data_IF_378909530446
#
_entry.id   IF_378909530446
#
_cell.length_a   1.000
_cell.length_b   1.000
_cell.length_c   1.000
_cell.angle_alpha   90.00
_cell.angle_beta   90.00
_cell.angle_gamma   90.00
#
_symmetry.space_group_name_H-M   'P 1'
#
loop_
_entity.id
_entity.type
_entity.pdbx_description
1 polymer ?
#
# COMPACT_ATOMS: atom_id res chain seq x y z
N UNK A 1 -1.43 39.30 -57.26
CA UNK A 1 -2.30 38.64 -56.30
C UNK A 1 -2.14 37.16 -55.74
N UNK A 2 -1.74 36.51 -57.25
CA UNK A 2 -2.15 34.86 -56.99
C UNK A 2 -0.61 34.02 -56.59
N UNK A 3 0.43 35.04 -56.90
CA UNK A 3 1.95 34.66 -56.67
C UNK A 3 2.35 34.70 -55.01
N UNK A 4 1.85 35.78 -54.35
CA UNK A 4 1.81 35.75 -52.65
C UNK A 4 1.36 34.86 -52.18
N UNK A 5 0.03 34.33 -52.51
CA UNK A 5 -0.73 33.33 -51.66
C UNK A 5 -0.30 31.72 -51.81
N UNK A 6 0.99 31.63 -52.80
CA UNK A 6 1.27 30.34 -53.47
C UNK A 6 2.54 30.32 -52.51
N UNK A 7 3.27 31.32 -52.53
CA UNK A 7 4.51 31.50 -51.55
C UNK A 7 4.25 31.41 -50.34
N UNK A 8 3.29 31.65 -49.48
CA UNK A 8 2.83 31.40 -47.90
C UNK A 8 2.22 30.60 -48.00
N UNK A 9 1.64 29.71 -48.60
CA UNK A 9 1.47 28.39 -48.25
C UNK A 9 2.62 27.41 -48.53
N UNK A 10 3.42 27.39 -49.25
CA UNK A 10 5.27 26.62 -49.42
C UNK A 10 5.90 27.46 -48.25
N UNK A 11 5.85 28.71 -47.74
CA UNK A 11 6.29 28.66 -46.34
C UNK A 11 5.48 28.30 -45.20
N UNK A 12 4.14 27.88 -44.75
CA UNK A 12 3.85 27.61 -44.15
C UNK A 12 3.52 26.11 -44.18
N UNK A 13 3.60 25.28 -44.99
CA UNK A 13 4.16 23.75 -45.24
C UNK A 13 5.43 23.57 -44.82
N UNK A 14 6.40 24.27 -45.06
CA UNK A 14 7.75 24.26 -44.92
C UNK A 14 8.22 24.29 -43.12
N UNK A 15 7.47 25.06 -42.43
CA UNK A 15 7.33 25.41 -41.18
C UNK A 15 6.77 24.10 -40.48
N UNK A 16 5.49 23.39 -40.27
CA UNK A 16 4.65 22.56 -40.23
C UNK A 16 5.73 21.06 -40.82
N UNK A 17 6.44 20.98 -41.63
CA UNK A 17 7.36 19.91 -41.58
C UNK A 17 8.69 20.15 -40.94
N UNK A 18 9.42 21.21 -40.90
CA UNK A 18 10.64 21.49 -39.86
C UNK A 18 10.14 21.16 -38.71
N UNK A 19 8.59 21.65 -37.94
CA UNK A 19 8.08 21.25 -36.75
C UNK A 19 8.05 19.46 -36.46
N UNK A 20 7.66 19.21 -37.57
CA UNK A 20 7.48 17.43 -37.48
C UNK A 20 8.59 16.64 -37.29
N UNK A 21 9.83 17.45 -37.96
CA UNK A 21 11.31 16.35 -38.44
C UNK A 21 11.63 16.63 -36.69
N UNK A 22 11.80 17.79 -35.75
CA UNK A 22 12.32 18.41 -35.28
C UNK A 22 11.46 17.44 -33.60
N UNK A 23 10.64 16.98 -33.86
CA UNK A 23 9.22 16.12 -32.59
C UNK A 23 10.14 14.85 -33.32
N UNK A 24 10.71 14.17 -34.57
CA UNK A 24 11.80 13.22 -34.12
C UNK A 24 12.39 12.58 -33.21
N UNK A 25 12.77 13.26 -32.14
CA UNK A 25 14.12 13.25 -31.08
C UNK A 25 14.33 11.62 -31.19
N UNK A 26 15.62 11.87 -30.64
CA UNK A 26 16.35 10.27 -30.99
C UNK A 26 15.94 9.41 -29.78
N UNK A 27 14.30 8.71 -29.94
CA UNK A 27 13.83 7.84 -29.07
C UNK A 27 14.22 6.70 -29.61
N UNK A 28 15.07 6.14 -30.63
CA UNK A 28 15.41 4.91 -31.34
C UNK A 28 15.89 3.96 -30.18
N UNK A 29 16.97 4.49 -29.31
CA UNK A 29 17.96 3.98 -28.34
C UNK A 29 17.18 4.20 -26.87
N UNK A 30 16.18 4.62 -26.76
CA UNK A 30 15.56 5.01 -25.40
C UNK A 30 15.30 4.15 -24.45
N UNK A 31 14.78 2.83 -24.68
CA UNK A 31 14.91 1.62 -24.55
C UNK A 31 16.25 0.48 -24.09
N UNK A 32 17.21 0.74 -24.86
CA UNK A 32 18.90 0.43 -25.19
C UNK A 32 18.93 1.42 -23.98
N UNK A 33 19.67 2.43 -23.85
CA UNK A 33 19.82 3.25 -22.28
C UNK A 33 19.36 3.06 -21.38
N UNK A 34 17.71 2.95 -21.44
CA UNK A 34 17.45 2.99 -20.09
C UNK A 34 17.46 1.82 -19.40
N UNK A 35 17.50 0.10 -20.26
CA UNK A 35 17.56 -1.17 -19.63
C UNK A 35 19.15 -1.23 -19.24
N UNK A 36 18.66 -2.23 -17.85
CA UNK A 36 20.27 -2.54 -17.34
C UNK A 36 20.85 -3.95 -17.73
N UNK A 37 22.04 -4.04 -18.44
CA UNK A 37 21.91 -4.84 -18.66
C UNK A 37 22.70 -5.87 -17.87
N UNK A 38 22.47 -5.07 -16.84
CA UNK A 38 23.13 -6.11 -15.71
C UNK A 38 22.20 -6.49 -14.80
N UNK A 39 21.39 -5.99 -14.79
CA UNK A 39 20.04 -6.37 -13.82
C UNK A 39 19.49 -7.58 -14.55
N UNK A 40 18.67 -8.22 -13.34
CA UNK A 40 17.79 -9.27 -14.13
C UNK A 40 16.38 -9.10 -14.91
N UNK A 41 16.24 -9.81 -16.03
CA UNK A 41 14.83 -9.42 -16.63
C UNK A 41 13.65 -9.62 -16.52
N UNK A 42 13.19 -8.93 -16.21
CA UNK A 42 11.61 -9.39 -15.92
C UNK A 42 11.03 -10.80 -16.25
N UNK A 43 11.29 -11.35 -17.48
CA UNK A 43 10.93 -12.72 -17.82
C UNK A 43 11.70 -14.22 -17.01
N UNK A 44 12.82 -13.04 -16.77
CA UNK A 44 13.79 -14.22 -15.94
C UNK A 44 13.19 -14.28 -14.27
N UNK A 45 12.64 -13.48 -13.63
CA UNK A 45 12.06 -12.76 -12.07
C UNK A 45 10.56 -12.96 -11.69
N UNK A 46 9.89 -13.68 -12.96
CA UNK A 46 8.46 -14.07 -13.12
C UNK A 46 8.67 -15.59 -12.72
N UNK A 47 9.42 -16.43 -12.96
CA UNK A 47 8.89 -17.95 -12.92
C UNK A 47 9.16 -18.74 -11.42
N UNK A 48 9.78 -17.66 -10.48
CA UNK A 48 9.85 -18.12 -9.06
C UNK A 48 9.37 -17.26 -7.92
N UNK A 49 8.52 -16.35 -8.27
CA UNK A 49 8.06 -15.38 -7.26
C UNK A 49 9.04 -14.39 -6.79
N UNK A 50 10.37 -14.48 -7.32
CA UNK A 50 11.19 -13.45 -7.06
C UNK A 50 11.03 -11.67 -7.10
N UNK A 51 9.84 -11.44 -8.05
CA UNK A 51 9.69 -10.19 -7.72
C UNK A 51 8.45 -9.77 -7.33
N UNK A 52 7.33 -10.70 -6.99
CA UNK A 52 6.13 -10.64 -6.00
C UNK A 52 6.72 -10.95 -4.67
N UNK A 53 7.19 -11.99 -4.08
CA UNK A 53 7.87 -11.80 -3.11
C UNK A 53 9.06 -10.68 -2.37
N UNK A 54 9.32 -10.60 -3.54
CA UNK A 54 10.80 -9.02 -2.69
C UNK A 54 9.72 -8.02 -2.34
N UNK A 55 8.57 -7.77 -3.27
CA UNK A 55 7.59 -6.94 -3.20
C UNK A 55 6.66 -6.97 -2.06
N UNK A 56 6.27 -8.17 -1.50
CA UNK A 56 5.78 -8.69 -0.34
C UNK A 56 6.83 -8.33 1.09
N UNK A 57 8.11 -8.50 0.43
CA UNK A 57 9.12 -8.80 1.73
C UNK A 57 9.21 -6.63 1.81
N UNK A 58 9.12 -6.11 0.97
CA UNK A 58 9.18 -4.51 1.06
C UNK A 58 7.70 -3.56 1.70
N UNK A 59 6.77 -4.58 1.71
CA UNK A 59 5.49 -3.58 2.15
C UNK A 59 5.48 -4.26 3.71
N UNK A 60 6.05 -5.38 4.19
CA UNK A 60 6.41 -5.91 5.38
C UNK A 60 6.73 -5.10 6.84
N UNK A 61 7.38 -4.27 6.72
CA UNK A 61 8.16 -3.15 7.31
C UNK A 61 6.81 -1.71 7.71
N UNK A 62 5.81 -1.89 6.82
CA UNK A 62 5.21 -0.58 6.98
C UNK A 62 3.77 -1.74 8.40
N UNK A 63 3.85 -2.81 8.53
CA UNK A 63 3.37 -3.33 9.71
C UNK A 63 3.86 -2.82 10.73
N UNK A 64 5.28 -2.87 10.78
CA UNK A 64 6.18 -2.53 12.08
C UNK A 64 7.23 -1.91 11.68
N UNK A 65 7.46 -0.26 11.78
CA UNK A 65 8.20 0.74 11.36
C UNK A 65 9.44 0.39 12.43
N UNK A 66 10.51 0.94 11.41
CA UNK A 66 11.61 0.93 12.50
C UNK A 66 11.59 1.91 13.60
N UNK A 67 12.33 1.81 13.98
CA UNK A 67 12.36 2.63 15.69
C UNK A 67 12.27 3.92 15.43
N UNK A 68 13.65 4.33 14.26
CA UNK A 68 13.82 5.94 14.90
C UNK A 68 12.82 6.30 13.33
N UNK A 69 12.01 7.70 14.31
CA UNK A 69 10.94 8.33 13.35
C UNK A 69 9.61 8.04 13.30
N UNK A 70 9.51 6.88 12.19
CA UNK A 70 8.31 6.24 12.27
C UNK A 70 7.50 5.66 13.29
N UNK A 71 8.08 4.70 13.94
CA UNK A 71 7.57 4.02 15.41
C UNK A 71 7.49 5.47 16.52
N UNK A 72 8.44 5.91 16.61
CA UNK A 72 8.84 6.80 17.37
C UNK A 72 7.42 7.76 17.20
N UNK A 73 7.18 8.51 16.58
CA UNK A 73 5.79 8.99 16.05
C UNK A 73 4.62 8.96 16.00
N UNK A 74 4.25 7.47 15.69
CA UNK A 74 2.88 6.26 15.61
C UNK A 74 2.84 5.94 16.81
N UNK A 75 3.94 5.20 17.45
CA UNK A 75 3.71 4.53 18.67
C UNK A 75 3.73 5.25 19.98
N UNK A 76 5.04 5.81 20.31
CA UNK A 76 5.01 6.50 21.37
C UNK A 76 4.22 8.16 21.28
N UNK A 77 4.75 9.23 20.36
CA UNK A 77 4.10 10.24 20.34
C UNK A 77 2.84 9.99 20.41
N UNK A 78 1.71 9.67 19.38
CA UNK A 78 0.57 9.54 18.52
C UNK A 78 -0.03 8.24 19.79
N UNK A 79 0.34 7.46 19.70
CA UNK A 79 -0.43 5.90 20.54
C UNK A 79 -0.22 6.17 22.25
N UNK A 80 1.03 6.39 22.64
CA UNK A 80 1.25 6.32 24.01
C UNK A 80 1.42 7.70 24.73
N UNK A 81 1.63 8.80 23.99
CA UNK A 81 1.36 10.23 24.66
C UNK A 81 -0.70 10.05 24.57
N UNK A 82 -1.58 10.37 23.64
CA UNK A 82 -2.94 10.24 23.49
C UNK A 82 -3.32 9.35 24.38
N UNK A 83 -2.89 8.21 24.45
CA UNK A 83 -3.39 6.93 25.19
C UNK A 83 -2.99 7.08 26.71
N UNK A 84 -2.69 7.93 26.81
CA UNK A 84 -2.14 8.65 28.65
C UNK A 84 -1.05 7.64 29.28
N UNK A 85 -0.56 6.43 28.71
CA UNK A 85 0.12 5.83 28.91
C UNK A 85 1.79 6.49 29.40
N UNK A 86 2.10 7.95 28.53
CA UNK A 86 3.65 7.83 29.03
C UNK A 86 3.22 9.70 28.60
N UNK A 87 3.94 10.59 29.34
CA UNK A 87 4.19 11.79 29.56
C UNK A 87 5.48 12.34 29.05
N UNK A 88 5.43 13.12 28.12
CA UNK A 88 6.76 13.95 27.82
C UNK A 88 7.29 15.16 29.09
N UNK A 89 8.45 14.80 29.95
CA UNK A 89 9.12 15.99 30.97
C UNK A 89 9.35 16.93 30.91
N UNK A 90 10.17 16.92 29.63
CA UNK A 90 11.40 18.04 28.80
C UNK A 90 10.61 18.62 27.97
N UNK A 91 10.61 20.06 27.54
CA UNK A 91 10.35 20.50 26.32
C UNK A 91 11.16 20.33 25.27
N UNK A 92 10.57 19.26 24.15
CA UNK A 92 11.36 19.65 22.72
C UNK A 92 10.60 19.90 21.52
N UNK A 93 11.66 20.12 20.40
CA UNK A 93 10.54 19.97 19.23
C UNK A 93 10.26 21.70 18.90
N UNK A 94 10.44 22.13 19.69
CA UNK A 94 10.36 23.80 19.26
C UNK A 94 8.76 24.30 20.19
N UNK A 95 8.33 23.16 20.92
CA UNK A 95 7.10 23.96 21.35
C UNK A 95 5.85 22.86 21.01
N UNK A 96 5.95 21.93 20.35
CA UNK A 96 5.31 20.90 20.04
C UNK A 96 5.18 19.90 20.65
N UNK A 97 3.82 19.49 21.17
CA UNK A 97 3.41 18.18 21.93
C UNK A 97 2.91 17.41 21.33
N UNK A 98 2.37 16.25 22.07
CA UNK A 98 1.17 15.61 21.90
C UNK A 98 0.78 15.30 22.81
N UNK A 99 1.12 15.18 24.38
CA UNK A 99 1.07 15.23 25.63
C UNK A 99 -0.29 16.43 26.33
N UNK A 100 -0.31 17.64 25.30
CA UNK A 100 -0.99 18.84 25.70
C UNK A 100 -1.77 18.79 23.95
N UNK A 101 -2.21 17.89 23.38
CA UNK A 101 -2.53 17.82 22.08
C UNK A 101 -2.30 19.30 21.00
N UNK A 102 -1.08 19.26 21.05
CA UNK A 102 -0.28 20.19 20.25
C UNK A 102 0.50 19.78 19.29
N UNK A 103 0.30 18.73 18.34
CA UNK A 103 1.15 18.18 17.82
C UNK A 103 1.86 18.81 16.77
N UNK A 104 3.60 19.02 16.53
CA UNK A 104 4.50 19.51 15.39
C UNK A 104 3.31 19.23 13.90
N UNK A 105 2.79 19.78 12.80
CA UNK A 105 2.57 19.35 11.61
C UNK A 105 3.60 18.38 11.03
N UNK A 106 4.92 18.40 10.86
CA UNK A 106 5.52 17.81 10.24
C UNK A 106 5.63 16.62 10.48
N UNK A 107 5.67 16.04 12.00
CA UNK A 107 5.70 14.95 12.49
C UNK A 107 4.23 14.09 12.90
N UNK A 108 3.40 14.55 12.49
CA UNK A 108 1.86 14.12 12.63
C UNK A 108 1.88 13.62 11.04
N UNK A 109 2.24 14.48 10.28
CA UNK A 109 1.79 13.82 8.55
C UNK A 109 2.40 12.53 8.52
N UNK A 110 3.73 12.33 9.46
CA UNK A 110 4.80 11.43 8.63
C UNK A 110 4.48 9.91 8.32
N UNK A 111 3.42 9.66 9.37
CA UNK A 111 2.80 8.18 8.80
C UNK A 111 2.20 8.18 7.76
N UNK A 112 1.35 9.34 7.31
CA UNK A 112 0.48 8.66 6.37
C UNK A 112 1.58 8.98 5.09
N UNK A 113 2.56 9.87 5.10
CA UNK A 113 3.30 10.29 4.01
C UNK A 113 4.38 9.40 3.40
N UNK A 114 4.83 8.45 4.78
CA UNK A 114 5.63 7.16 4.55
C UNK A 114 5.06 5.93 3.97
N UNK A 115 3.67 5.42 5.41
CA UNK A 115 3.21 3.85 5.42
C UNK A 115 2.33 4.17 4.19
N UNK A 116 1.69 4.64 3.76
CA UNK A 116 0.91 4.78 2.34
C UNK A 116 1.59 4.64 1.25
N UNK A 117 2.69 5.07 0.83
CA UNK A 117 3.40 4.89 -0.19
C UNK A 117 4.09 3.81 -0.28
N UNK A 118 4.53 3.27 0.95
CA UNK A 118 5.13 2.14 1.05
C UNK A 118 4.47 0.50 0.92
N UNK A 119 3.21 0.89 1.51
CA UNK A 119 1.98 -0.32 1.39
C UNK A 119 1.84 -0.23 -0.26
N UNK A 120 0.89 0.97 -0.57
CA UNK A 120 0.17 1.09 -1.89
C UNK A 120 1.61 0.89 -3.03
N UNK A 121 2.79 0.98 -3.00
CA UNK A 121 3.79 0.59 -4.00
C UNK A 121 3.95 -0.83 -4.33
N UNK A 122 3.46 -1.28 -3.01
CA UNK A 122 3.98 -2.91 -3.63
C UNK A 122 2.72 -3.34 -3.64
N UNK A 123 1.98 -3.42 -3.40
CA UNK A 123 0.28 -3.67 -3.56
C UNK A 123 -0.07 -3.45 -5.08
N UNK A 124 0.05 -2.32 -5.99
CA UNK A 124 -0.61 -2.26 -6.73
C UNK A 124 0.59 -2.77 -7.86
N UNK A 125 1.53 -2.95 -7.54
CA UNK A 125 2.65 -3.57 -8.48
C UNK A 125 1.99 -5.57 -8.61
N UNK A 126 2.03 -5.70 -7.79
CA UNK A 126 1.54 -7.44 -6.79
C UNK A 126 0.19 -7.73 -7.77
N UNK A 127 -0.67 -6.74 -7.24
CA UNK A 127 -1.85 -6.59 -8.45
C UNK A 127 -1.80 -6.77 -9.79
N UNK A 128 -1.00 -6.09 -10.45
CA UNK A 128 -0.80 -5.30 -11.36
C UNK A 128 -0.08 -6.88 -12.45
N UNK A 129 0.78 -7.31 -11.44
CA UNK A 129 1.55 -8.87 -12.53
C UNK A 129 0.90 -9.87 -12.16
N UNK A 130 -0.09 -10.40 -10.97
CA UNK A 130 -1.15 -11.19 -10.88
C UNK A 130 -2.67 -11.00 -11.67
N UNK A 131 -2.80 -10.16 -11.71
CA UNK A 131 -4.18 -9.54 -12.31
C UNK A 131 -5.26 -9.24 -11.16
N UNK A 132 -4.73 -9.10 -10.01
CA UNK A 132 -5.60 -9.47 -8.50
C UNK A 132 -6.21 -10.81 -8.29
N UNK A 133 -5.03 -12.13 -8.77
CA UNK A 133 -5.42 -12.95 -8.54
C UNK A 133 -4.28 -13.76 -7.73
N UNK A 134 -4.33 -14.64 -7.02
CA UNK A 134 -3.59 -16.04 -6.57
C UNK A 134 -2.66 -15.07 -5.03
N UNK A 135 -2.04 -16.18 -4.25
CA UNK A 135 -2.03 -16.25 -3.06
C UNK A 135 -0.77 -15.02 -2.31
N UNK A 136 0.46 -14.66 -3.69
CA UNK A 136 0.98 -13.38 -3.50
C UNK A 136 -0.15 -12.09 -3.01
N UNK A 137 -1.08 -12.19 -4.02
CA UNK A 137 -2.00 -11.02 -4.23
C UNK A 137 -3.06 -11.19 -2.81
N UNK A 138 -3.53 -12.21 -2.11
CA UNK A 138 -3.82 -12.02 -1.23
C UNK A 138 -3.24 -11.81 0.14
N UNK A 139 -2.19 -12.35 -0.35
CA UNK A 139 -1.05 -11.70 0.87
C UNK A 139 -1.03 -10.29 1.07
N UNK A 140 -0.59 -9.77 0.23
CA UNK A 140 -0.51 -8.10 -0.33
C UNK A 140 -2.03 -7.49 0.64
N UNK A 141 -3.13 -8.23 0.47
CA UNK A 141 -4.61 -7.62 0.54
C UNK A 141 -4.43 -7.74 2.14
N UNK A 142 -3.81 -8.66 3.35
CA UNK A 142 -3.77 -8.76 4.52
C UNK A 142 -2.24 -7.41 5.13
N UNK A 143 -1.39 -7.12 4.37
CA UNK A 143 -0.75 -6.44 4.50
C UNK A 143 -1.32 -4.83 4.48
N UNK A 144 -1.95 -5.39 3.54
CA UNK A 144 -2.34 -3.56 3.08
C UNK A 144 -3.98 -3.35 4.29
N UNK A 145 -4.29 -4.53 4.79
CA UNK A 145 -5.13 -3.85 6.00
C UNK A 145 -4.65 -4.11 7.06
N UNK A 146 -3.51 -4.34 7.30
CA UNK A 146 -3.06 -4.37 8.34
C UNK A 146 -2.41 -3.01 8.42
N UNK A 147 -1.58 -2.52 7.43
CA UNK A 147 -1.51 -1.05 7.69
C UNK A 147 -2.06 0.00 7.88
N UNK A 148 -3.08 -0.26 6.50
CA UNK A 148 -3.88 0.83 6.83
C UNK A 148 -5.25 1.06 7.77
N UNK A 149 -5.66 -0.38 8.45
CA UNK A 149 -5.94 0.33 10.08
C UNK A 149 -5.06 0.88 10.97
N UNK A 150 -3.80 0.36 10.59
CA UNK A 150 -2.84 1.31 12.04
C UNK A 150 -2.93 2.94 11.61
N UNK A 151 -2.79 3.40 10.49
CA UNK A 151 -2.85 4.74 9.60
C UNK A 151 -4.52 5.26 9.96
N UNK A 152 -5.55 4.64 9.08
CA UNK A 152 -7.08 4.76 10.29
C UNK A 152 -7.13 5.01 11.51
N UNK A 153 -6.47 4.26 12.84
CA UNK A 153 -6.21 4.74 13.89
C UNK A 153 -5.68 5.91 13.90
N UNK A 154 -5.03 6.31 13.42
CA UNK A 154 -4.49 7.56 13.76
C UNK A 154 -5.28 8.67 13.35
N UNK A 155 -5.75 8.28 12.18
CA UNK A 155 -6.29 9.92 11.04
C UNK A 155 -7.84 9.45 10.63
N UNK A 156 -8.27 8.57 11.30
CA UNK A 156 -9.82 8.24 11.21
C UNK A 156 -10.18 7.78 9.58
N UNK A 157 -10.73 8.47 8.88
CA UNK A 157 -11.09 8.48 6.96
C UNK A 157 -9.52 8.69 6.95
N UNK A 158 -9.64 7.56 5.79
CA UNK A 158 -8.33 7.52 4.42
C UNK A 158 -9.06 7.20 3.46
N UNK A 159 -8.45 6.99 2.02
CA UNK A 159 -8.44 6.61 1.17
C UNK A 159 -7.95 5.20 0.92
N UNK A 160 -8.95 4.65 0.27
CA UNK A 160 -8.78 3.27 0.55
C UNK A 160 -9.28 2.33 -0.84
N UNK A 161 -10.30 2.53 -0.74
CA UNK A 161 -11.46 1.93 -2.27
C UNK A 161 -10.73 2.62 -3.29
N UNK A 162 -11.16 3.96 -3.38
CA UNK A 162 -10.75 4.76 -4.51
C UNK A 162 -9.55 4.25 -4.97
N UNK A 163 -8.49 3.97 -4.08
CA UNK A 163 -7.16 4.25 -4.57
C UNK A 163 -6.54 3.34 -5.88
N UNK A 164 -6.59 3.95 -7.39
CA UNK A 164 -6.08 3.27 -8.20
C UNK A 164 -4.52 3.11 -8.70
N UNK A 165 -3.96 3.68 -8.23
CA UNK A 165 -2.57 4.21 -7.94
C UNK A 165 -2.60 5.08 -9.58
N UNK A 166 -3.18 5.69 -10.07
CA UNK A 166 -3.38 6.36 -11.25
C UNK A 166 -3.63 7.73 -11.16
N UNK A 167 -4.79 8.00 -10.39
CA UNK A 167 -5.22 9.20 -9.60
C UNK A 167 -4.68 10.71 -9.30
N UNK A 168 -4.58 11.53 -9.48
CA UNK A 168 -3.74 12.57 -8.98
C UNK A 168 -4.42 13.19 -7.63
N UNK A 169 -6.12 12.89 -7.48
CA UNK A 169 -6.40 13.00 -6.37
C UNK A 169 -7.60 11.77 -6.02
N UNK A 170 -7.58 11.55 -5.01
CA UNK A 170 -8.72 10.03 -4.57
C UNK A 170 -9.61 10.70 -3.20
N UNK A 171 -10.65 10.23 -3.29
CA UNK A 171 -11.49 10.80 -2.01
C UNK A 171 -11.35 9.36 -1.13
N UNK A 172 -11.57 10.26 0.16
CA UNK A 172 -11.49 9.49 1.61
C UNK A 172 -12.78 8.54 1.76
N UNK A 173 -12.64 7.01 1.80
CA UNK A 173 -13.63 6.78 2.51
C UNK A 173 -14.21 6.88 3.91
N UNK A 174 -15.45 7.01 4.02
CA UNK A 174 -15.67 7.14 5.11
C UNK A 174 -15.63 6.17 6.55
N UNK A 175 -15.44 5.95 7.79
CA UNK A 175 -15.23 4.74 8.70
C UNK A 175 -15.95 3.51 8.37
N UNK A 176 -17.55 4.30 7.91
CA UNK A 176 -18.36 2.79 7.97
C UNK A 176 -17.92 1.91 6.19
N UNK A 177 -17.51 2.57 5.33
CA UNK A 177 -17.51 1.85 4.20
C UNK A 177 -15.73 1.44 3.93
N UNK A 178 -14.97 2.13 4.90
CA UNK A 178 -13.68 1.67 5.18
C UNK A 178 -13.31 0.62 5.85
N UNK A 179 -14.17 0.08 6.78
CA UNK A 179 -13.82 -0.91 7.60
C UNK A 179 -14.98 -1.94 6.91
N UNK A 180 -16.24 -2.00 6.00
CA UNK A 180 -16.58 -2.97 5.38
C UNK A 180 -15.59 -3.28 4.12
N UNK A 181 -14.64 -2.65 3.30
CA UNK A 181 -14.11 -3.22 2.60
C UNK A 181 -12.84 -3.78 3.36
N UNK A 182 -12.46 -3.35 4.59
CA UNK A 182 -11.29 -4.13 5.05
C UNK A 182 -11.95 -5.39 5.25
N UNK A 183 -12.97 -5.85 6.02
CA UNK A 183 -13.50 -6.97 5.93
C UNK A 183 -13.73 -7.99 5.00
N UNK A 184 -14.18 -7.10 3.98
CA UNK A 184 -13.94 -7.86 2.53
C UNK A 184 -12.86 -8.63 2.14
N UNK A 185 -11.74 -7.64 2.23
CA UNK A 185 -10.42 -7.84 1.81
C UNK A 185 -10.30 -9.24 2.53
N UNK A 186 -10.14 -8.99 3.98
CA UNK A 186 -9.34 -10.33 4.64
C UNK A 186 -10.40 -11.82 4.95
N UNK A 187 -11.60 -11.70 4.10
CA UNK A 187 -12.63 -12.74 4.20
C UNK A 187 -11.88 -13.07 3.38
N UNK A 188 -11.81 -12.41 1.90
CA UNK A 188 -11.26 -13.01 0.71
C UNK A 188 -9.83 -13.63 1.04
N UNK A 189 -8.89 -12.95 1.75
CA UNK A 189 -7.43 -13.60 1.83
C UNK A 189 -7.57 -14.42 2.51
N UNK A 190 -8.30 -14.56 4.22
CA UNK A 190 -8.50 -15.63 4.90
C UNK A 190 -9.06 -16.93 3.79
N UNK A 191 -9.81 -16.90 3.50
CA UNK A 191 -10.49 -18.08 2.51
C UNK A 191 -9.38 -18.54 1.33
N UNK A 192 -8.57 -18.01 0.80
CA UNK A 192 -7.95 -17.91 -0.35
C UNK A 192 -6.45 -18.47 0.12
N UNK A 193 -6.40 -18.22 1.09
CA UNK A 193 -5.16 -18.89 2.50
C UNK A 193 -5.08 -20.08 2.95
N UNK A 194 -6.19 -20.58 3.76
CA UNK A 194 -6.74 -21.49 4.26
C UNK A 194 -7.30 -22.79 2.73
N UNK A 195 -7.84 -22.18 1.67
CA UNK A 195 -8.05 -23.50 0.82
C UNK A 195 -6.61 -23.94 0.28
N UNK A 196 -5.24 -22.63 0.02
CA UNK A 196 -3.93 -23.69 0.00
C UNK A 196 -3.12 -23.91 0.90
N UNK A 197 -3.75 -23.86 2.19
CA UNK A 197 -3.19 -24.48 3.47
C UNK A 197 -3.61 -26.02 2.76
N UNK A 198 -5.08 -26.21 3.11
CA UNK A 198 -5.32 -27.46 3.43
C UNK A 198 -5.80 -28.33 2.10
N UNK A 199 -5.00 -27.93 1.01
CA UNK A 199 -4.56 -28.26 -0.28
C UNK A 199 -3.44 -28.97 -0.23
N UNK A 200 -2.70 -28.45 0.79
CA UNK A 200 -0.95 -28.45 0.76
C UNK A 200 -0.54 -27.74 -0.90
N UNK A 201 -0.68 -26.82 -1.32
CA UNK A 201 -0.23 -25.99 -2.16
C UNK A 201 1.31 -26.11 -1.74
N UNK A 202 1.92 -25.87 -2.78
CA UNK A 202 3.51 -25.42 -2.67
C UNK A 202 3.79 -23.77 -2.85
N UNK A 203 4.29 -23.51 -1.35
CA UNK A 203 4.08 -21.99 -1.48
C UNK A 203 5.41 -21.83 -0.85
N UNK A 204 6.31 -22.99 -1.49
CA UNK A 204 7.59 -22.86 -1.07
C UNK A 204 8.77 -21.66 -1.76
N UNK A 205 8.44 -21.18 -2.71
CA UNK A 205 8.67 -19.82 -3.47
C UNK A 205 8.23 -18.79 -2.72
N UNK A 206 7.05 -18.24 -2.14
CA UNK A 206 6.79 -17.36 -1.36
C UNK A 206 7.39 -17.19 -0.23
N UNK A 207 7.61 -18.34 0.59
CA UNK A 207 8.26 -18.48 2.02
C UNK A 207 9.10 -18.13 2.06
N UNK A 208 10.19 -18.06 1.75
CA UNK A 208 11.70 -17.33 1.76
C UNK A 208 11.70 -15.64 1.99
N UNK A 209 10.28 -15.23 1.32
CA UNK A 209 10.35 -13.84 1.54
C UNK A 209 9.54 -13.27 2.60
N UNK A 210 8.91 -14.66 3.55
CA UNK A 210 8.40 -14.35 4.77
C UNK A 210 9.26 -13.88 6.22
N UNK A 211 9.12 -12.37 6.11
CA UNK A 211 10.44 -12.12 7.52
C UNK A 211 9.55 -12.74 8.62
N UNK A 212 8.10 -12.57 8.92
CA UNK A 212 7.46 -12.67 10.34
C UNK A 212 7.49 -14.18 10.88
N UNK A 213 7.24 -15.18 9.83
CA UNK A 213 6.62 -16.52 10.01
C UNK A 213 7.64 -17.55 9.65
N UNK A 214 8.01 -16.86 8.57
CA UNK A 214 9.38 -18.42 7.79
C UNK A 214 8.50 -18.96 6.80
N UNK A 215 7.41 -18.63 6.56
CA UNK A 215 6.78 -19.44 5.47
C UNK A 215 5.22 -20.01 6.07
N UNK A 216 5.62 -20.47 7.32
CA UNK A 216 4.13 -20.58 7.99
C UNK A 216 2.58 -20.60 7.68
N UNK A 217 1.95 -19.97 6.57
CA UNK A 217 1.14 -20.10 5.71
C UNK A 217 -0.33 -20.01 6.93
N UNK A 218 -0.47 -20.94 7.88
CA UNK A 218 -1.06 -21.10 8.67
C UNK A 218 -1.60 -19.88 9.80
N UNK A 219 0.10 -19.30 9.95
CA UNK A 219 0.10 -18.22 11.02
C UNK A 219 -0.06 -17.21 10.61
N UNK A 220 -0.14 -17.37 9.01
CA UNK A 220 -0.66 -15.72 8.38
C UNK A 220 -2.31 -15.80 8.55
N UNK A 221 -2.82 -17.25 8.41
CA UNK A 221 -5.03 -17.36 8.58
C UNK A 221 -4.87 -16.73 10.18
N UNK A 222 -3.95 -17.35 11.33
CA UNK A 222 -4.08 -16.22 12.53
C UNK A 222 -3.83 -15.20 12.59
N UNK A 223 -3.04 -14.72 11.93
CA UNK A 223 -2.90 -13.23 12.13
C UNK A 223 -4.01 -12.31 11.12
N UNK A 224 -4.46 -12.83 10.24
CA UNK A 224 -5.57 -12.10 9.75
C UNK A 224 -6.92 -12.14 10.35
N UNK A 225 -7.11 -13.71 10.71
CA UNK A 225 -7.96 -13.54 11.46
C UNK A 225 -8.10 -12.68 13.08
N UNK A 226 -6.98 -12.48 13.88
CA UNK A 226 -6.55 -11.82 14.78
C UNK A 226 -7.20 -10.17 14.67
N UNK A 227 -6.50 -9.81 13.44
CA UNK A 227 -6.68 -8.68 12.84
C UNK A 227 -8.57 -8.18 12.30
N UNK A 228 -9.03 -9.27 11.92
CA UNK A 228 -10.26 -9.33 11.60
C UNK A 228 -11.07 -9.21 13.66
N UNK A 229 -10.49 -9.63 14.23
CA UNK A 229 -11.38 -9.63 15.73
C UNK A 229 -11.20 -8.61 16.23
N UNK A 230 -9.75 -7.80 15.85
CA UNK A 230 -9.39 -6.30 16.46
C UNK A 230 -10.38 -5.81 15.94
N UNK A 231 -11.13 -5.36 14.53
CA UNK A 231 -11.38 -4.46 13.81
C UNK A 231 -12.80 -4.86 14.29
N UNK A 232 -13.50 -5.81 14.48
CA UNK A 232 -14.76 -6.04 15.23
C UNK A 232 -15.23 -5.37 16.44
N UNK A 233 -14.39 -5.68 17.54
CA UNK A 233 -14.52 -5.08 18.57
C UNK A 233 -14.27 -3.71 18.54
N UNK A 234 -13.24 -2.61 17.27
CA UNK A 234 -13.59 -1.25 17.79
C UNK A 234 -15.24 -0.97 17.32
N UNK A 235 -15.67 -1.56 16.35
CA UNK A 235 -17.04 -1.40 15.71
C UNK A 235 -17.97 -2.13 16.79
N UNK A 236 -17.77 -2.36 17.83
CA UNK A 236 -19.00 -2.48 18.90
C UNK A 236 -19.47 -2.31 19.54
N UNK A 237 -19.61 -0.79 19.62
CA UNK A 237 -19.99 0.21 20.50
C UNK A 237 -21.02 0.89 19.14
N UNK A 238 -20.76 1.06 18.05
CA UNK A 238 -21.15 1.93 16.74
C UNK A 238 -22.16 0.58 15.86
N UNK A 239 -21.53 -0.30 15.15
CA UNK A 239 -22.13 -1.56 14.71
C UNK A 239 -22.06 -3.03 15.16
N UNK A 240 -22.83 -3.18 16.57
CA UNK A 240 -22.46 -4.23 17.32
C UNK A 240 -23.21 -5.58 16.69
N UNK A 241 -23.96 -5.43 15.45
CA UNK A 241 -24.33 -6.31 14.93
C UNK A 241 -23.17 -7.21 13.88
N UNK A 242 -22.48 -6.25 13.11
CA UNK A 242 -21.03 -6.40 12.37
C UNK A 242 -20.40 -6.57 13.22
N UNK A 243 -19.97 -6.19 14.06
CA UNK A 243 -19.13 -6.31 15.12
C UNK A 243 -19.30 -7.55 15.88
N UNK A 244 -20.04 -8.29 16.41
CA UNK A 244 -20.48 -9.38 16.62
C UNK A 244 -20.24 -10.81 15.51
N UNK A 245 -21.19 -10.55 14.42
CA UNK A 245 -20.85 -11.54 13.03
C UNK A 245 -19.24 -11.50 12.87
N UNK A 246 -18.48 -10.32 12.90
CA UNK A 246 -17.17 -10.61 12.11
C UNK A 246 -16.28 -11.32 13.59
N UNK A 247 -16.32 -10.81 14.42
CA UNK A 247 -15.72 -11.47 15.87
C UNK A 247 -16.53 -13.06 15.86
N UNK A 248 -17.26 -13.40 15.75
CA UNK A 248 -17.62 -14.82 15.62
C UNK A 248 -17.24 -15.64 14.96
N UNK A 249 -17.36 -15.02 13.79
CA UNK A 249 -16.44 -15.81 12.53
C UNK A 249 -14.63 -15.67 12.72
N UNK A 250 -14.13 -14.92 13.27
CA UNK A 250 -12.39 -14.65 13.55
C UNK A 250 -12.20 -15.54 14.48
N UNK A 251 -12.81 -16.44 15.65
CA UNK A 251 -12.77 -16.90 16.54
C UNK A 251 -13.25 -18.67 16.22
N UNK A 252 -14.03 -18.79 15.30
CA UNK A 252 -14.41 -20.10 14.73
C UNK A 252 -13.69 -20.58 13.88
N UNK A 253 -12.45 -19.99 13.43
CA UNK A 253 -11.35 -20.23 12.51
C UNK A 253 -9.99 -20.45 13.63
#
# INVERSE_FOLDING_TARGET
>A
MKKNKIIKKFAKLSVYTLLVALGTGCTDKFEEYNTNPFGPKPDQMLGDNAITGSLIKSMIPALVQGQQNNSQMLDQMIGSEYGGEITCIAQWGNGGNYYTYNPRVGWYGNMFDTTMPQIYTGYFQIRDLSDGKGLAYQWAQILRVAASLKISDCYGPIPYSQITGTAFTVEYDNMEDLYKHMFDDLDEAISAFKVAVLGNEDMSSLSEYDLVFNGDFNKWVKFANSLKLRMAMRISSVSPALAKEKAEEAVSD
#
